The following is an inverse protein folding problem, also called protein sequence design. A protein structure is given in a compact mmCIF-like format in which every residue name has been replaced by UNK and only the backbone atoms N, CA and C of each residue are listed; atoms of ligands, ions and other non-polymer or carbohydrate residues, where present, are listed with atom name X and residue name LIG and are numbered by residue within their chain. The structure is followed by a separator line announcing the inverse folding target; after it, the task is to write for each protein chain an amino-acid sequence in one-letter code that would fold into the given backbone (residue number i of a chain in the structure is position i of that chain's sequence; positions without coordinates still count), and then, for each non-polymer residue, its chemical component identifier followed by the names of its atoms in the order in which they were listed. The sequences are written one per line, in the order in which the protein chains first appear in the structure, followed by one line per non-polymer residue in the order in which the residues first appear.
data_IF_360625577443
#
_entry.id   IF_360625577443
#
_cell.length_a   1.000
_cell.length_b   1.000
_cell.length_c   1.000
_cell.angle_alpha   90.00
_cell.angle_beta   90.00
_cell.angle_gamma   90.00
#
_symmetry.space_group_name_H-M   'P 1'
#
loop_
_entity.id
_entity.type
_entity.pdbx_description
1 polymer ?
#
# COMPACT_ATOMS: atom_id res chain seq x y z
N UNK A 1 -16.55 -18.57 -18.80
CA UNK A 1 -15.60 -19.43 -17.46
C UNK A 1 -14.37 -18.30 -17.36
N UNK A 2 -13.71 -17.68 -18.20
CA UNK A 2 -12.68 -16.87 -17.71
C UNK A 2 -13.33 -15.31 -17.00
N UNK A 3 -14.18 -14.90 -17.86
CA UNK A 3 -14.71 -13.80 -17.25
C UNK A 3 -15.69 -13.99 -16.15
N UNK A 4 -15.70 -14.68 -15.31
CA UNK A 4 -16.30 -15.19 -14.10
C UNK A 4 -14.98 -14.72 -12.65
N UNK A 5 -13.81 -15.27 -13.14
CA UNK A 5 -12.84 -15.69 -12.37
C UNK A 5 -12.10 -14.12 -12.51
N UNK A 6 -12.06 -13.34 -13.83
CA UNK A 6 -11.32 -11.58 -13.63
C UNK A 6 -12.61 -10.65 -12.58
N UNK A 7 -13.57 -11.28 -12.84
CA UNK A 7 -14.93 -10.56 -11.92
C UNK A 7 -14.45 -10.50 -10.63
N UNK A 8 -14.36 -11.60 -10.18
CA UNK A 8 -14.10 -12.16 -8.49
C UNK A 8 -12.54 -11.53 -8.34
N UNK A 9 -11.54 -11.32 -8.88
CA UNK A 9 -10.77 -10.87 -9.43
C UNK A 9 -10.45 -9.02 -8.47
N UNK A 10 -10.76 -8.43 -9.49
CA UNK A 10 -11.51 -7.43 -9.35
C UNK A 10 -11.98 -6.70 -8.22
N UNK A 11 -12.83 -7.79 -7.54
CA UNK A 11 -13.51 -7.82 -6.95
C UNK A 11 -12.83 -7.56 -5.60
N UNK A 12 -11.67 -8.77 -5.19
CA UNK A 12 -10.64 -8.70 -4.49
C UNK A 12 -9.86 -7.82 -4.25
N UNK A 13 -9.46 -7.49 -5.84
CA UNK A 13 -7.97 -6.13 -5.47
C UNK A 13 -8.97 -4.46 -4.82
N UNK A 14 -10.79 -4.27 -5.63
CA UNK A 14 -11.19 -3.35 -5.11
C UNK A 14 -11.36 -3.21 -3.25
N UNK A 15 -11.57 -4.67 -2.79
CA UNK A 15 -11.79 -4.97 -1.14
C UNK A 15 -10.52 -4.52 -0.52
N UNK A 16 -9.41 -5.21 -1.42
CA UNK A 16 -7.64 -4.61 -0.52
C UNK A 16 -7.95 -3.37 -1.11
N UNK A 17 -8.08 -2.15 -1.55
CA UNK A 17 -8.32 -1.01 -1.78
C UNK A 17 -8.95 -0.57 -1.12
N UNK A 18 -9.93 -0.77 -0.75
CA UNK A 18 -10.98 -0.92 -0.08
C UNK A 18 -10.39 -0.25 1.30
N UNK A 19 -9.86 -1.93 2.23
CA UNK A 19 -9.23 -1.91 3.36
C UNK A 19 -8.09 -1.08 3.67
N UNK A 20 -7.37 -0.91 2.94
CA UNK A 20 -5.65 -0.15 3.08
C UNK A 20 -5.05 0.61 2.44
N UNK A 21 -6.19 1.35 1.60
CA UNK A 21 -5.73 2.82 0.63
C UNK A 21 -6.84 3.58 0.99
N UNK A 22 -7.73 3.66 0.91
CA UNK A 22 -9.18 4.12 0.36
C UNK A 22 -9.25 5.23 1.95
N UNK A 23 -9.26 6.34 1.77
CA UNK A 23 -9.16 7.22 2.90
C UNK A 23 -10.44 7.45 3.43
N UNK A 24 -11.49 7.40 2.41
CA UNK A 24 -12.93 7.57 2.86
C UNK A 24 -13.79 6.19 3.91
N UNK A 25 -13.19 5.19 3.89
CA UNK A 25 -13.94 3.80 4.64
C UNK A 25 -13.51 3.98 5.97
N UNK A 26 -14.56 3.63 7.06
CA UNK A 26 -14.51 3.51 8.04
C UNK A 26 -14.31 2.25 8.40
N UNK A 27 -13.24 1.77 9.87
CA UNK A 27 -12.60 1.18 10.08
C UNK A 27 -13.19 -0.34 10.15
N UNK A 28 -14.80 -0.71 10.36
CA UNK A 28 -15.59 -1.50 10.68
C UNK A 28 -15.30 -2.35 8.77
N UNK A 29 -15.51 -1.47 8.01
CA UNK A 29 -15.70 -1.79 6.70
C UNK A 29 -14.36 -2.00 6.08
N UNK A 30 -13.49 -1.34 6.53
CA UNK A 30 -11.91 -1.81 6.13
C UNK A 30 -11.87 -3.43 7.13
N UNK A 31 -11.93 -3.86 8.21
CA UNK A 31 -11.49 -4.95 9.09
C UNK A 31 -12.56 -6.41 8.00
N UNK A 32 -13.91 -5.90 7.45
CA UNK A 32 -14.69 -6.68 6.63
C UNK A 32 -14.12 -7.14 5.48
N UNK A 33 -13.31 -5.72 4.78
CA UNK A 33 -13.38 -6.08 3.52
C UNK A 33 -11.86 -6.88 3.85
N UNK A 34 -10.85 -6.34 4.48
CA UNK A 34 -9.86 -7.24 4.66
C UNK A 34 -10.23 -8.96 4.73
N UNK A 35 -11.04 -9.12 5.58
CA UNK A 35 -11.53 -10.43 6.48
C UNK A 35 -11.88 -11.06 5.26
N UNK A 36 -12.74 -10.72 4.41
CA UNK A 36 -13.49 -11.11 3.13
C UNK A 36 -12.01 -11.43 2.38
N UNK A 37 -11.34 -11.01 1.89
CA UNK A 37 -10.25 -11.38 0.79
C UNK A 37 -9.52 -12.56 1.75
N UNK A 38 -9.29 -12.20 2.92
CA UNK A 38 -8.61 -13.48 3.60
C UNK A 38 -9.57 -15.34 3.36
N UNK A 39 -11.02 -14.80 3.48
CA UNK A 39 -11.89 -15.83 3.57
C UNK A 39 -11.69 -16.23 2.03
N UNK A 40 -11.95 -16.09 1.02
CA UNK A 40 -11.92 -16.11 -0.28
C UNK A 40 -10.29 -16.84 -0.54
N UNK A 41 -9.62 -16.07 -0.24
CA UNK A 41 -8.13 -16.65 -0.62
C UNK A 41 -7.88 -18.15 0.12
N UNK A 42 -8.39 -18.03 1.53
CA UNK A 42 -8.14 -19.60 2.02
C UNK A 42 -9.03 -20.82 1.08
N UNK A 43 -10.34 -20.10 0.35
CA UNK A 43 -11.18 -21.50 0.06
C UNK A 43 -10.42 -21.62 -1.52
N UNK A 44 -9.87 -20.48 -1.97
CA UNK A 44 -9.27 -20.45 -3.69
C UNK A 44 -7.73 -21.33 -3.19
N UNK A 45 -7.02 -21.45 -2.13
CA UNK A 45 -5.82 -22.05 -2.03
C UNK A 45 -6.49 -23.46 -1.48
N UNK A 46 -7.13 -23.59 -0.41
CA UNK A 46 -7.55 -25.20 -0.45
C UNK A 46 -8.31 -25.75 -1.81
N UNK A 47 -8.81 -25.36 -2.59
CA UNK A 47 -9.50 -25.74 -3.50
C UNK A 47 -8.03 -26.24 -4.45
N UNK A 48 -6.94 -25.15 -5.21
CA UNK A 48 -6.09 -25.53 -5.77
C UNK A 48 -5.00 -27.09 -4.84
N UNK A 49 -4.64 -27.09 -3.85
CA UNK A 49 -4.44 -27.96 -2.81
C UNK A 49 -4.81 -29.82 -3.54
N UNK A 50 -6.39 -29.00 -3.76
CA UNK A 50 -6.81 -30.53 -3.99
C UNK A 50 -7.06 -31.04 -5.18
N UNK A 51 -6.88 -30.06 -6.18
CA UNK A 51 -6.54 -29.91 -8.03
C UNK A 51 -5.39 -30.68 -7.99
N UNK A 52 -3.85 -30.06 -6.94
CA UNK A 52 -3.01 -30.59 -6.97
C UNK A 52 -2.90 -32.06 -6.59
N UNK A 53 -3.50 -32.54 -5.30
CA UNK A 53 -3.25 -33.69 -4.96
C UNK A 53 -3.71 -34.94 -6.04
N UNK A 54 -4.86 -34.43 -6.73
CA UNK A 54 -5.32 -35.47 -7.82
C UNK A 54 -4.45 -35.55 -8.56
N UNK A 55 -3.99 -34.57 -9.11
CA UNK A 55 -2.97 -34.93 -10.55
C UNK A 55 -1.64 -35.40 -10.24
N UNK A 56 -1.15 -35.81 -9.11
CA UNK A 56 0.39 -36.04 -8.46
C UNK A 56 0.78 -37.66 -9.37
N UNK A 57 0.37 -37.61 -10.59
CA UNK A 57 1.21 -39.00 -11.15
C UNK A 57 2.42 -38.94 -12.26
N UNK A 58 3.06 -37.38 -12.37
CA UNK A 58 3.42 -37.18 -13.74
C UNK A 58 5.08 -36.34 -12.98
N UNK A 59 6.08 -37.56 -13.26
CA UNK A 59 7.44 -36.61 -13.11
C UNK A 59 7.46 -35.43 -13.71
N UNK A 60 7.74 -34.61 -13.49
CA UNK A 60 7.75 -33.20 -13.96
C UNK A 60 9.11 -32.53 -13.78
N UNK A 61 9.53 -32.32 -14.94
CA UNK A 61 11.40 -31.26 -15.11
C UNK A 61 11.12 -30.68 -14.31
N UNK A 62 12.57 -30.19 -14.31
CA UNK A 62 12.72 -29.12 -13.76
C UNK A 62 12.68 -27.22 -14.42
N UNK A 63 12.12 -27.73 -15.94
CA UNK A 63 11.89 -26.92 -16.60
C UNK A 63 9.89 -26.69 -16.60
N UNK A 64 9.74 -27.41 -16.43
CA UNK A 64 8.10 -27.62 -16.10
C UNK A 64 8.07 -27.18 -14.55
N UNK A 65 8.50 -26.93 -13.36
CA UNK A 65 8.97 -26.24 -12.44
C UNK A 65 8.35 -24.45 -12.77
N UNK A 66 8.80 -24.12 -13.35
CA UNK A 66 8.90 -22.93 -13.74
C UNK A 66 7.25 -21.96 -14.58
N UNK A 67 7.27 -23.03 -15.30
CA UNK A 67 5.89 -22.96 -16.00
C UNK A 67 4.75 -23.06 -14.64
N UNK A 68 4.67 -24.11 -14.26
CA UNK A 68 3.79 -24.05 -12.83
C UNK A 68 3.77 -22.75 -11.46
N UNK A 69 4.57 -21.79 -11.71
CA UNK A 69 4.87 -20.96 -10.91
C UNK A 69 3.99 -19.75 -11.54
N UNK A 70 4.13 -19.60 -12.54
CA UNK A 70 3.01 -18.55 -13.47
C UNK A 70 1.83 -19.45 -14.06
N UNK A 71 1.30 -20.76 -13.65
CA UNK A 71 -0.09 -21.42 -13.62
C UNK A 71 -1.06 -20.91 -12.56
N UNK A 72 -0.82 -19.78 -11.88
CA UNK A 72 -1.54 -19.22 -10.61
C UNK A 72 -1.84 -17.72 -10.98
N UNK A 73 -3.21 -17.52 -11.01
CA UNK A 73 -3.87 -16.30 -10.99
C UNK A 73 -3.51 -15.18 -9.76
N UNK A 74 -3.31 -16.02 -8.95
CA UNK A 74 -2.92 -15.32 -7.46
C UNK A 74 -1.42 -15.80 -7.03
N UNK A 75 -0.18 -15.14 -6.98
CA UNK A 75 0.83 -15.64 -6.25
C UNK A 75 0.64 -16.33 -4.87
N UNK A 76 1.72 -17.24 -4.67
CA UNK A 76 1.90 -17.55 -3.73
C UNK A 76 2.52 -16.87 -2.30
N UNK A 77 3.56 -15.70 -3.07
CA UNK A 77 3.39 -14.59 -1.92
C UNK A 77 2.33 -13.56 -1.43
N UNK A 78 1.44 -12.94 -2.81
CA UNK A 78 0.62 -12.50 -2.51
C UNK A 78 -0.51 -12.87 -1.88
N UNK A 79 -0.86 -14.27 -1.69
CA UNK A 79 -1.46 -15.14 -1.27
C UNK A 79 -1.36 -15.37 0.92
N UNK A 80 -0.22 -15.36 0.98
CA UNK A 80 0.45 -15.51 2.03
C UNK A 80 0.74 -14.19 2.93
N UNK A 81 0.64 -13.30 1.94
CA UNK A 81 0.77 -11.53 3.04
C UNK A 81 -0.80 -11.07 3.39
N UNK A 82 -1.72 -11.41 2.67
CA UNK A 82 -2.80 -10.84 2.75
C UNK A 82 -3.73 -11.36 4.56
N UNK A 83 -3.33 -11.91 4.83
CA UNK A 83 -3.52 -12.68 6.01
C UNK A 83 -3.10 -12.35 6.93
N UNK A 84 -1.38 -12.29 7.26
CA UNK A 84 -0.53 -11.06 8.42
C UNK A 84 -1.01 -9.44 7.97
N UNK A 85 -1.42 -9.49 6.95
CA UNK A 85 -2.06 -7.86 6.73
C UNK A 85 -3.53 -7.33 7.45
N UNK A 86 -4.08 -8.47 7.66
CA UNK A 86 -5.29 -8.16 7.83
C UNK A 86 -5.68 -8.42 9.41
N UNK A 87 -4.30 -9.16 9.92
CA UNK A 87 -4.18 -9.79 11.87
C UNK A 87 -3.55 -8.37 12.30
N UNK A 88 -2.58 -8.24 11.20
CA UNK A 88 -1.97 -6.45 11.65
C UNK A 88 -2.93 -5.62 11.88
N UNK A 89 -3.70 -5.30 11.13
CA UNK A 89 -4.80 -4.16 11.16
C UNK A 89 -5.84 -4.40 12.14
N UNK A 90 -6.53 -5.76 12.78
CA UNK A 90 -7.03 -5.88 13.70
C UNK A 90 -6.30 -5.58 15.16
N UNK A 91 -4.96 -6.25 14.96
CA UNK A 91 -3.77 -5.70 16.09
C UNK A 91 -3.59 -4.24 16.51
N UNK A 92 -3.27 -3.07 15.74
CA UNK A 92 -3.53 -2.08 15.57
C UNK A 92 -5.10 -1.60 16.40
N UNK A 93 -5.92 -2.20 15.97
CA UNK A 93 -7.38 -1.54 16.79
C UNK A 93 -7.33 -2.53 18.58
N UNK A 94 -6.44 -3.73 18.71
CA UNK A 94 -6.41 -3.96 19.93
C UNK A 94 -5.52 -2.82 20.81
N UNK A 95 -4.13 -2.51 20.08
CA UNK A 95 -3.75 -1.34 20.28
C UNK A 95 -3.62 -0.21 21.07
N UNK A 96 -5.00 0.40 20.32
CA UNK A 96 -5.43 1.82 20.23
C UNK A 96 -6.73 1.23 21.32
N UNK A 97 -7.17 -0.01 21.63
CA UNK A 97 -8.12 -0.01 22.66
C UNK A 97 -7.69 -0.38 23.87
N UNK A 98 -6.46 -0.84 24.12
CA UNK A 98 -5.07 -0.74 24.86
C UNK A 98 -4.45 0.45 25.66
N UNK A 99 -4.78 1.25 25.05
CA UNK A 99 -4.18 2.84 24.62
C UNK A 99 -2.56 2.54 25.06
N UNK A 100 -2.31 1.50 23.90
CA UNK A 100 -0.51 1.97 23.80
C UNK A 100 -0.19 2.79 22.19
N UNK A 101 -1.59 2.85 21.37
CA UNK A 101 -1.47 3.76 20.03
C UNK A 101 -2.36 4.61 20.31
N UNK A 102 -2.26 5.82 19.58
CA UNK A 102 -2.92 7.21 19.58
C UNK A 102 -4.12 6.72 18.36
N UNK A 103 -5.49 7.15 18.99
CA UNK A 103 -6.45 6.96 17.95
C UNK A 103 -6.36 7.26 16.53
N UNK A 104 -5.25 8.33 15.98
CA UNK A 104 -5.27 8.46 15.07
C UNK A 104 -4.42 7.39 14.09
N UNK A 105 -3.76 6.90 14.74
CA UNK A 105 -3.28 5.33 14.25
C UNK A 105 -4.51 4.67 13.41
N UNK A 106 -5.51 4.70 13.60
CA UNK A 106 -6.75 4.12 13.30
C UNK A 106 -7.40 5.17 12.05
N UNK A 107 -7.21 6.13 12.30
CA UNK A 107 -7.69 6.97 10.47
C UNK A 107 -6.80 6.92 9.73
N UNK A 108 -6.00 6.82 10.29
CA UNK A 108 -4.39 7.39 9.49
C UNK A 108 -4.12 5.54 8.32
N UNK A 109 -4.38 4.60 8.55
CA UNK A 109 -4.51 3.28 7.86
C UNK A 109 -3.97 3.11 6.93
N UNK A 110 -3.83 4.51 6.25
CA UNK A 110 -3.81 4.78 4.65
C UNK A 110 -2.26 5.22 4.48
N UNK A 111 -1.66 5.22 5.85
CA UNK A 111 -0.34 6.10 5.60
C UNK A 111 0.69 4.77 5.96
N UNK A 112 -0.13 3.60 6.24
CA UNK A 112 0.95 1.92 6.53
C UNK A 112 0.94 1.59 5.33
N UNK A 113 1.23 1.93 4.20
CA UNK A 113 1.35 1.57 2.61
C UNK A 113 2.74 1.53 2.39
N UNK A 114 3.47 1.18 1.72
CA UNK A 114 4.79 1.80 0.54
C UNK A 114 5.04 2.68 -0.22
N UNK A 115 3.37 3.20 -1.01
CA UNK A 115 3.28 4.58 -1.65
C UNK A 115 4.61 5.87 -0.95
N UNK A 116 4.32 6.29 0.29
CA UNK A 116 4.95 7.13 1.04
C UNK A 116 6.74 7.04 0.20
N UNK A 117 6.85 5.60 0.85
CA UNK A 117 8.35 5.29 0.69
C UNK A 117 9.06 5.85 -1.20
N UNK A 118 7.73 5.05 -1.65
CA UNK A 118 8.02 5.03 -3.87
C UNK A 118 8.23 6.73 -4.01
N UNK A 119 7.58 7.14 -3.15
CA UNK A 119 7.69 8.82 -3.56
C UNK A 119 8.71 9.51 -3.34
N UNK A 120 9.11 9.17 -1.76
CA UNK A 120 10.65 9.43 -1.47
C UNK A 120 11.93 9.13 -2.24
N UNK A 121 11.94 8.00 -3.13
CA UNK A 121 12.94 7.34 -3.87
C UNK A 121 12.63 8.17 -5.22
N UNK A 122 11.19 8.27 -5.95
CA UNK A 122 11.01 9.14 -7.17
C UNK A 122 11.66 10.53 -6.72
N UNK A 123 11.42 11.15 -6.06
CA UNK A 123 11.83 12.74 -5.28
C UNK A 123 13.29 12.43 -5.21
N UNK A 124 14.29 11.58 -4.69
CA UNK A 124 15.42 11.53 -4.74
C UNK A 124 15.78 11.16 -5.66
N UNK A 125 15.52 10.77 -6.92
CA UNK A 125 15.95 10.50 -8.33
C UNK A 125 15.85 11.59 -9.24
N UNK A 126 15.03 12.64 -8.77
CA UNK A 126 14.94 13.91 -9.58
C UNK A 126 15.68 14.67 -9.08
N UNK A 127 16.19 14.83 -8.28
CA UNK A 127 17.56 15.65 -7.60
C UNK A 127 18.31 15.65 -8.26
N UNK A 128 18.59 14.67 -9.20
CA UNK A 128 20.02 14.59 -10.01
C UNK A 128 20.02 15.78 -11.01
N UNK A 129 21.44 16.03 -11.30
CA UNK A 129 21.57 17.40 -11.44
C UNK A 129 21.16 17.30 -12.81
N UNK A 130 21.04 18.72 -13.65
CA UNK A 130 20.32 19.08 -15.12
C UNK A 130 20.96 18.19 -16.10
N UNK A 131 22.12 18.00 -16.08
CA UNK A 131 23.00 16.69 -17.25
C UNK A 131 23.40 15.44 -16.88
N UNK A 132 22.84 15.40 -15.58
CA UNK A 132 22.82 13.62 -14.56
C UNK A 132 21.87 12.82 -14.86
N UNK A 133 21.82 11.53 -16.01
CA UNK A 133 20.49 11.00 -16.10
C UNK A 133 21.32 9.85 -15.48
N UNK A 134 21.90 9.59 -13.98
CA UNK A 134 22.10 8.82 -12.99
C UNK A 134 20.71 8.62 -12.45
N UNK A 135 20.44 7.63 -12.74
CA UNK A 135 18.89 7.01 -11.64
C UNK A 135 19.14 6.35 -10.35
N UNK A 136 20.35 5.36 -10.72
CA UNK A 136 21.06 4.65 -9.84
C UNK A 136 22.12 5.33 -8.73
N UNK A 137 21.52 5.43 -7.42
CA UNK A 137 22.43 6.10 -6.35
C UNK A 137 23.08 5.35 -5.12
N UNK A 138 23.85 5.35 -4.59
CA UNK A 138 24.64 4.56 -3.64
C UNK A 138 24.13 5.45 -1.78
N UNK A 139 23.69 4.42 -1.13
CA UNK A 139 23.21 4.79 -0.07
C UNK A 139 23.61 6.24 0.71
N UNK A 140 24.89 6.49 0.44
CA UNK A 140 25.43 7.30 0.74
C UNK A 140 25.17 8.88 0.35
N UNK A 141 24.78 8.51 -1.37
CA UNK A 141 23.92 9.49 -2.22
C UNK A 141 22.61 10.01 -2.01
N UNK A 142 22.20 8.37 -1.26
CA UNK A 142 20.42 8.60 -1.15
C UNK A 142 20.36 10.00 0.31
N UNK A 143 21.31 9.27 1.19
CA UNK A 143 21.38 10.03 2.24
C UNK A 143 21.47 11.40 2.22
N UNK A 144 22.60 11.86 1.83
CA UNK A 144 22.70 13.59 1.22
C UNK A 144 21.39 14.02 0.45
N UNK A 145 20.78 13.10 -0.69
CA UNK A 145 19.69 13.64 -1.04
C UNK A 145 18.28 13.90 -0.29
N UNK A 146 18.13 13.11 0.82
CA UNK A 146 16.78 12.65 1.30
C UNK A 146 16.93 13.68 2.54
N UNK A 147 18.48 14.32 2.92
CA UNK A 147 18.52 15.73 3.89
C UNK A 147 17.91 16.83 3.05
N UNK A 148 18.66 16.86 1.60
CA UNK A 148 18.22 18.25 0.45
C UNK A 148 16.60 18.16 0.55
N UNK A 149 15.79 17.16 0.65
CA UNK A 149 14.21 16.89 0.50
C UNK A 149 13.83 17.27 1.81
N UNK A 150 14.42 16.70 2.66
CA UNK A 150 13.56 17.25 4.12
C UNK A 150 13.51 18.83 4.29
N UNK A 151 14.83 19.43 3.75
CA UNK A 151 15.12 20.87 3.97
C UNK A 151 14.03 21.77 3.09
N UNK A 152 13.53 21.22 1.57
CA UNK A 152 13.34 21.40 0.51
C UNK A 152 11.24 21.19 1.30
N UNK A 153 11.08 20.08 1.98
CA UNK A 153 10.08 20.14 2.14
C UNK A 153 9.26 21.26 3.76
N UNK A 154 10.88 21.24 3.92
CA UNK A 154 10.55 22.65 5.37
C UNK A 154 9.92 23.74 5.07
N UNK A 155 11.02 24.36 3.68
CA UNK A 155 10.64 25.01 3.03
C UNK A 155 9.16 25.89 2.59
N UNK A 156 8.55 24.60 2.08
CA UNK A 156 7.62 24.37 1.58
C UNK A 156 6.39 24.62 2.20
N UNK A 157 6.85 23.59 3.64
CA UNK A 157 5.55 24.25 4.35
C UNK A 157 5.41 25.09 4.86
N UNK A 158 6.46 25.95 5.50
CA UNK A 158 6.76 27.17 5.81
C UNK A 158 5.89 28.55 4.90
N UNK A 159 6.25 28.42 3.72
CA UNK A 159 5.78 29.42 2.39
C UNK A 159 4.27 28.87 2.42
N UNK A 160 3.86 27.62 2.91
CA UNK A 160 2.41 27.02 2.40
C UNK A 160 1.58 27.54 3.58
N UNK A 161 2.25 27.67 5.22
CA UNK A 161 1.74 28.70 6.24
C UNK A 161 1.72 30.08 5.98
N UNK A 162 2.41 30.32 5.38
CA UNK A 162 2.43 32.17 5.19
C UNK A 162 1.53 32.91 3.99
N UNK A 163 1.31 31.81 3.48
CA UNK A 163 0.32 31.62 2.10
C UNK A 163 -0.90 32.19 2.56
N UNK A 164 -1.28 30.88 3.60
CA UNK A 164 -2.49 30.82 3.98
C UNK A 164 -2.67 31.88 5.33
N UNK A 165 -2.18 31.94 5.41
CA UNK A 165 -2.04 34.08 6.55
C UNK A 165 -2.41 34.87 5.95
N UNK A 166 -1.83 35.11 4.93
CA UNK A 166 -1.46 36.12 3.89
C UNK A 166 -3.57 36.15 2.99
N UNK A 167 -3.38 34.89 2.31
CA UNK A 167 -5.11 34.55 2.24
C UNK A 167 -6.08 34.59 3.61
N UNK A 168 -6.10 34.83 4.64
CA UNK A 168 -6.96 35.27 5.68
C UNK A 168 -6.59 36.46 5.96
N UNK A 169 -5.46 37.59 6.03
CA UNK A 169 -5.62 38.82 6.08
C UNK A 169 -6.39 39.48 4.74
N UNK A 170 -6.20 38.83 3.73
CA UNK A 170 -7.17 39.80 2.38
C UNK A 170 -7.97 39.39 2.69
N UNK A 171 -9.06 38.57 2.55
CA UNK A 171 -10.27 37.80 3.35
C UNK A 171 -10.19 38.78 4.50
N UNK A 172 -10.27 39.36 5.94
CA UNK A 172 -10.37 39.98 6.87
C UNK A 172 -10.78 41.16 6.20
N UNK A 173 -9.68 42.19 5.72
CA UNK A 173 -9.31 43.29 4.88
C UNK A 173 -10.68 43.63 3.73
N UNK A 174 -11.49 42.67 3.33
CA UNK A 174 -12.17 42.75 2.55
C UNK A 174 -13.74 42.50 3.08
N UNK A 175 -13.85 42.01 4.06
CA UNK A 175 -15.11 42.50 5.14
C UNK A 175 -15.00 43.51 5.93
N UNK A 176 -14.19 44.72 5.44
CA UNK A 176 -14.10 45.76 6.25
C UNK A 176 -14.33 46.96 5.81
N UNK A 177 -14.23 46.57 4.21
CA UNK A 177 -15.32 47.45 3.63
C UNK A 177 -16.68 46.70 2.68
#
# INVERSE_FOLDING_TARGET
KDTEGTVIYLMLLKMIVRAYMDKSTTLSERLESAWYVVFVCRIWWSWLKKESSSSSSKRTTACEQQNHINKYFITKPAYLSVEPNAHNMLYMVLLVKQHSLPKQALINIHLFNSQGCESLFRDARSLSGSFSTIVNFTVNNFIKRSQKLAILNQFKYDQSEHNFLFQSIININTMID
#
